data_IF_662232949383
#
_entry.id   IF_662232949383
#
_cell.length_a   1.000
_cell.length_b   1.000
_cell.length_c   1.000
_cell.angle_alpha   90.00
_cell.angle_beta   90.00
_cell.angle_gamma   90.00
#
_symmetry.space_group_name_H-M   'P 1'
#
loop_
_entity.id
_entity.type
_entity.pdbx_description
1 polymer ?
#
# COMPACT_ATOMS: atom_id res chain seq x y z
N UNK A 1 14.29 2.08 -22.15
CA UNK A 1 13.73 0.93 -23.16
C UNK A 1 13.18 -0.61 -21.81
N UNK A 2 13.83 -0.75 -20.95
CA UNK A 2 13.35 -1.72 -20.03
C UNK A 2 12.52 -1.06 -19.35
N UNK A 3 11.80 -0.30 -18.75
CA UNK A 3 11.10 0.28 -18.13
C UNK A 3 9.75 0.19 -18.81
N UNK A 4 9.82 0.46 -19.96
CA UNK A 4 8.36 0.09 -20.94
C UNK A 4 8.09 -1.34 -21.09
N UNK A 5 9.10 -2.04 -21.23
CA UNK A 5 8.84 -3.20 -21.92
C UNK A 5 7.96 -4.18 -20.50
N UNK A 6 9.01 -4.15 -19.36
CA UNK A 6 8.09 -4.90 -18.09
C UNK A 6 6.75 -4.20 -17.89
N UNK A 7 6.37 -2.95 -18.19
CA UNK A 7 4.89 -2.72 -18.22
C UNK A 7 4.35 -3.34 -18.79
N UNK A 8 4.28 -3.09 -20.33
CA UNK A 8 3.69 -4.42 -21.50
C UNK A 8 3.68 -5.97 -21.02
N UNK A 9 4.80 -6.37 -20.57
CA UNK A 9 4.84 -7.46 -19.83
C UNK A 9 3.31 -7.92 -18.91
N UNK A 10 3.25 -6.99 -18.15
CA UNK A 10 2.65 -6.77 -16.89
C UNK A 10 1.27 -6.78 -17.08
N UNK A 11 1.25 -5.66 -18.45
CA UNK A 11 -0.18 -5.74 -18.68
C UNK A 11 -0.81 -6.99 -19.51
N UNK A 12 0.06 -7.07 -20.65
CA UNK A 12 -0.30 -8.72 -21.00
C UNK A 12 -0.63 -10.07 -20.12
N UNK A 13 0.10 -10.07 -18.98
CA UNK A 13 -0.07 -11.31 -18.41
C UNK A 13 -1.86 -11.12 -17.36
N UNK A 14 -1.67 -9.63 -16.98
CA UNK A 14 -3.30 -9.47 -16.34
C UNK A 14 -3.96 -9.18 -17.63
N UNK A 15 -4.10 -9.42 -18.66
CA UNK A 15 -5.06 -9.51 -19.82
C UNK A 15 -5.73 -11.15 -20.04
N UNK A 16 -4.76 -11.61 -20.44
CA UNK A 16 -4.17 -13.25 -21.03
C UNK A 16 -5.14 -13.66 -19.53
N UNK A 17 -4.77 -13.02 -18.18
CA UNK A 17 -5.69 -13.87 -16.66
C UNK A 17 -6.93 -13.44 -16.73
N UNK A 18 -7.10 -12.45 -16.85
CA UNK A 18 -8.72 -11.40 -17.11
C UNK A 18 -9.39 -12.41 -18.37
N UNK A 19 -8.57 -12.46 -19.29
CA UNK A 19 -9.67 -13.08 -20.29
C UNK A 19 -9.87 -14.77 -19.43
N UNK A 20 -9.22 -15.77 -19.09
CA UNK A 20 -9.64 -16.67 -18.86
C UNK A 20 -10.60 -16.46 -17.38
N UNK A 21 -11.11 -15.92 -16.99
CA UNK A 21 -12.38 -15.36 -16.15
C UNK A 21 -13.52 -15.16 -16.89
N UNK A 22 -13.51 -14.17 -17.90
CA UNK A 22 -14.50 -13.76 -18.69
C UNK A 22 -14.76 -15.18 -19.67
N UNK A 23 -14.14 -16.04 -20.13
CA UNK A 23 -14.29 -17.29 -20.43
C UNK A 23 -14.83 -18.10 -19.41
N UNK A 24 -14.64 -18.07 -18.35
CA UNK A 24 -15.67 -18.89 -17.27
C UNK A 24 -17.15 -18.32 -17.12
N UNK A 25 -16.97 -16.77 -16.93
CA UNK A 25 -18.66 -15.98 -17.05
C UNK A 25 -19.34 -16.59 -18.52
N UNK A 26 -18.88 -16.35 -19.67
CA UNK A 26 -19.71 -16.59 -21.02
C UNK A 26 -19.60 -18.07 -20.32
N UNK A 27 -19.09 -18.92 -20.67
CA UNK A 27 -19.14 -20.72 -20.69
C UNK A 27 -20.65 -20.53 -19.69
N UNK A 28 -20.71 -20.21 -18.23
CA UNK A 28 -21.44 -19.97 -17.43
C UNK A 28 -22.66 -19.90 -18.41
N UNK A 29 -22.84 -18.76 -18.50
CA UNK A 29 -23.78 -17.80 -19.24
C UNK A 29 -24.31 -18.38 -20.17
N UNK A 30 -23.66 -18.79 -21.46
CA UNK A 30 -23.94 -19.01 -22.73
C UNK A 30 -23.96 -20.38 -22.67
N UNK A 31 -23.37 -21.78 -22.22
CA UNK A 31 -23.48 -23.05 -22.62
C UNK A 31 -24.10 -23.43 -21.21
N UNK A 32 -24.05 -23.06 -19.90
CA UNK A 32 -24.21 -23.66 -18.73
C UNK A 32 -26.09 -23.17 -18.23
N UNK A 33 -26.16 -22.03 -19.07
CA UNK A 33 -27.46 -20.89 -18.67
C UNK A 33 -28.04 -21.10 -17.03
N UNK A 34 -26.31 -20.56 -16.37
CA UNK A 34 -26.42 -20.30 -14.64
C UNK A 34 -25.29 -18.96 -14.82
N UNK A 35 -25.67 -17.80 -14.85
CA UNK A 35 -24.84 -16.58 -14.52
C UNK A 35 -23.58 -16.74 -13.30
N UNK A 36 -22.22 -16.37 -13.49
CA UNK A 36 -21.61 -16.35 -12.44
C UNK A 36 -21.25 -15.00 -12.34
N UNK A 37 -21.16 -14.16 -11.19
CA UNK A 37 -20.79 -12.82 -11.39
C UNK A 37 -18.68 -12.81 -11.23
N UNK A 38 -17.88 -12.51 -11.71
CA UNK A 38 -16.23 -12.09 -12.54
C UNK A 38 -15.73 -12.46 -10.94
N UNK A 39 -16.24 -11.94 -9.31
CA UNK A 39 -15.61 -12.35 -8.28
C UNK A 39 -15.71 -14.23 -8.17
N UNK A 40 -16.73 -14.91 -8.46
CA UNK A 40 -16.90 -16.20 -8.12
C UNK A 40 -16.30 -16.88 -9.12
N UNK A 41 -16.27 -16.30 -10.82
CA UNK A 41 -15.67 -17.04 -11.83
C UNK A 41 -14.11 -17.37 -11.72
N UNK A 42 -13.64 -16.04 -10.71
CA UNK A 42 -11.57 -16.28 -10.72
C UNK A 42 -11.75 -17.51 -10.14
N UNK A 43 -12.49 -18.03 -9.35
CA UNK A 43 -12.02 -19.43 -8.29
C UNK A 43 -12.51 -20.36 -9.09
N UNK A 44 -13.02 -20.60 -10.12
CA UNK A 44 -13.56 -21.73 -11.02
C UNK A 44 -12.62 -21.86 -12.16
N UNK A 45 -12.01 -23.08 -12.64
CA UNK A 45 -10.98 -23.99 -14.06
C UNK A 45 -11.75 -24.37 -14.95
N UNK A 46 -12.34 -24.34 -15.62
CA UNK A 46 -13.15 -24.70 -16.90
C UNK A 46 -12.07 -26.47 -17.51
N UNK A 47 -12.60 -26.93 -18.08
CA UNK A 47 -11.91 -27.89 -18.88
C UNK A 47 -11.23 -27.38 -20.44
N UNK A 48 -9.89 -27.85 -20.71
CA UNK A 48 -9.42 -27.17 -22.03
C UNK A 48 -10.51 -27.22 -23.04
N UNK A 49 -11.45 -28.35 -23.23
CA UNK A 49 -12.80 -28.29 -23.98
C UNK A 49 -13.45 -26.99 -24.11
N UNK A 50 -14.03 -26.94 -22.45
CA UNK A 50 -14.40 -26.09 -22.53
C UNK A 50 -14.88 -24.71 -22.89
N UNK A 51 -13.46 -24.05 -22.08
CA UNK A 51 -12.82 -22.93 -23.12
C UNK A 51 -13.02 -22.39 -24.24
N UNK A 52 -12.57 -23.51 -25.05
CA UNK A 52 -12.64 -23.81 -26.49
C UNK A 52 -14.37 -23.10 -27.54
N UNK A 53 -15.40 -23.15 -26.63
CA UNK A 53 -16.49 -23.32 -26.81
C UNK A 53 -16.88 -21.71 -26.62
N UNK A 54 -16.09 -20.77 -25.80
CA UNK A 54 -15.95 -19.34 -25.54
C UNK A 54 -15.47 -18.47 -26.39
N UNK A 55 -14.89 -18.59 -27.36
CA UNK A 55 -13.86 -18.02 -28.10
C UNK A 55 -14.23 -16.43 -28.09
N UNK A 56 -13.20 -15.54 -27.78
CA UNK A 56 -13.30 -14.26 -27.58
C UNK A 56 -12.89 -13.40 -29.10
N UNK A 57 -13.59 -12.91 -29.90
CA UNK A 57 -13.65 -12.21 -31.56
C UNK A 57 -12.19 -11.55 -30.98
N UNK A 58 -11.56 -10.63 -30.11
CA UNK A 58 -10.21 -9.94 -31.02
C UNK A 58 -9.07 -10.76 -30.49
N UNK A 59 -9.45 -11.98 -30.06
CA UNK A 59 -7.99 -13.47 -29.98
C UNK A 59 -7.66 -13.94 -31.53
N UNK A 60 -6.82 -14.01 -32.10
CA UNK A 60 -6.64 -15.78 -32.76
C UNK A 60 -7.23 -16.96 -32.61
N UNK A 61 -7.48 -17.55 -32.99
CA UNK A 61 -7.99 -19.02 -32.39
C UNK A 61 -7.33 -19.82 -32.62
N UNK A 62 -5.96 -20.23 -33.15
CA UNK A 62 -5.01 -20.48 -32.21
C UNK A 62 -4.23 -20.34 -31.81
N UNK A 63 -4.16 -19.22 -30.71
CA UNK A 63 -3.63 -18.30 -30.01
C UNK A 63 -4.65 -19.09 -28.83
N UNK A 64 -6.10 -18.84 -29.14
CA UNK A 64 -7.28 -19.14 -27.97
C UNK A 64 -6.83 -20.82 -27.65
N UNK A 65 -6.69 -22.02 -28.37
CA UNK A 65 -6.97 -22.94 -28.29
C UNK A 65 -5.33 -23.36 -27.27
N UNK A 66 -4.51 -22.74 -28.10
CA UNK A 66 -3.06 -22.90 -27.33
C UNK A 66 -3.34 -22.38 -25.64
N UNK A 67 -3.97 -21.31 -25.20
CA UNK A 67 -4.44 -20.56 -23.42
C UNK A 67 -5.02 -21.43 -23.03
N UNK A 68 -6.50 -22.21 -23.80
CA UNK A 68 -7.16 -22.99 -23.83
C UNK A 68 -7.21 -24.46 -22.80
N UNK A 69 -6.12 -24.95 -23.57
CA UNK A 69 -5.32 -25.83 -23.57
C UNK A 69 -4.11 -25.62 -21.93
N UNK A 70 -3.77 -24.42 -21.89
CA UNK A 70 -3.11 -24.32 -21.01
C UNK A 70 -3.96 -23.49 -19.74
N UNK A 71 -4.61 -23.07 -19.88
CA UNK A 71 -5.43 -23.12 -18.71
C UNK A 71 -6.10 -24.03 -18.03
N UNK A 72 -6.98 -25.24 -18.73
CA UNK A 72 -7.72 -26.56 -18.31
C UNK A 72 -6.04 -27.50 -18.07
N UNK A 73 -4.91 -27.18 -18.46
CA UNK A 73 -3.73 -27.87 -17.60
C UNK A 73 -3.59 -28.02 -16.14
N UNK A 74 -3.20 -29.33 -15.66
CA UNK A 74 -3.25 -29.66 -14.18
C UNK A 74 -1.78 -28.81 -13.84
N UNK A 75 -1.48 -28.49 -14.44
CA UNK A 75 -0.11 -27.68 -14.20
C UNK A 75 -0.65 -25.97 -13.68
N UNK A 76 -1.32 -25.03 -14.77
CA UNK A 76 -2.02 -24.41 -14.04
C UNK A 76 -2.89 -24.05 -13.18
N UNK A 77 -3.30 -24.99 -13.19
CA UNK A 77 -3.92 -25.77 -11.81
C UNK A 77 -3.62 -25.20 -10.37
N UNK A 78 -2.81 -25.64 -11.03
CA UNK A 78 -1.61 -26.19 -9.71
C UNK A 78 -0.73 -25.28 -8.96
N UNK A 79 -0.45 -24.46 -9.81
CA UNK A 79 0.22 -22.96 -9.88
C UNK A 79 -0.34 -21.80 -9.59
N UNK A 80 -1.83 -21.76 -10.23
CA UNK A 80 -2.90 -20.92 -9.81
C UNK A 80 -3.31 -21.26 -7.98
N UNK A 81 -3.41 -22.25 -8.02
CA UNK A 81 -3.59 -22.73 -6.36
C UNK A 81 -2.35 -22.22 -5.29
N UNK A 82 -1.49 -22.44 -5.95
CA UNK A 82 -0.24 -22.24 -5.43
C UNK A 82 -0.02 -21.04 -4.99
N UNK A 83 -0.24 -20.19 -5.86
CA UNK A 83 -0.20 -18.57 -6.02
C UNK A 83 -1.56 -18.03 -5.18
N UNK A 84 -2.35 -18.71 -5.09
CA UNK A 84 -3.55 -17.85 -4.52
C UNK A 84 -3.38 -18.36 -2.96
N UNK A 85 -2.94 -19.80 -2.08
CA UNK A 85 -3.13 -20.29 -1.11
C UNK A 85 -0.92 -19.27 -0.50
N UNK A 86 0.07 -18.85 -0.97
CA UNK A 86 0.42 -17.83 -0.92
C UNK A 86 -0.49 -16.29 -0.69
N UNK A 87 -1.10 -15.89 -1.85
CA UNK A 87 -1.84 -14.91 -0.75
C UNK A 87 -2.44 -14.60 -0.12
N UNK A 88 -2.75 -15.92 0.44
CA UNK A 88 -4.10 -16.14 1.19
C UNK A 88 -3.41 -16.29 2.78
N UNK A 89 -2.01 -17.02 2.46
CA UNK A 89 -1.04 -17.53 3.90
C UNK A 89 -0.09 -16.22 4.43
N UNK A 90 -0.21 -15.11 3.81
CA UNK A 90 0.51 -13.72 4.30
C UNK A 90 -0.93 -13.15 5.13
N UNK A 91 -0.95 -12.96 6.45
CA UNK A 91 -1.87 -12.56 6.81
C UNK A 91 -1.73 -10.81 6.62
N UNK A 92 -2.95 -10.45 5.93
CA UNK A 92 -3.03 -8.91 5.67
C UNK A 92 -1.95 -8.69 4.88
N UNK A 93 -1.80 -8.74 4.02
CA UNK A 93 -0.91 -7.80 2.92
C UNK A 93 -0.92 -6.86 2.91
N UNK A 94 0.70 -6.57 3.69
CA UNK A 94 1.00 -5.32 4.28
C UNK A 94 1.09 -4.44 3.39
N UNK A 95 0.49 -3.13 3.29
CA UNK A 95 -0.10 -1.76 2.75
C UNK A 95 1.47 -1.54 2.78
N UNK A 96 2.24 -1.74 1.18
CA UNK A 96 2.99 -1.34 1.04
C UNK A 96 3.04 -0.03 0.59
N UNK A 97 2.78 1.12 0.65
CA UNK A 97 2.91 2.30 1.01
C UNK A 97 2.32 2.70 -0.41
N UNK A 98 1.16 2.64 -0.56
CA UNK A 98 0.43 2.65 -1.92
C UNK A 98 -0.29 3.71 -2.17
N UNK A 99 -0.56 4.17 -3.14
CA UNK A 99 -1.86 5.65 -3.45
C UNK A 99 -2.38 5.52 -2.52
N UNK A 100 -2.55 5.00 -1.17
CA UNK A 100 -3.77 5.14 -0.14
C UNK A 100 -2.90 5.54 1.14
N UNK A 101 -3.34 7.25 1.43
CA UNK A 101 -3.04 7.81 2.01
C UNK A 101 -3.56 7.15 3.68
N UNK A 102 -2.94 7.83 4.80
CA UNK A 102 -2.78 7.85 5.85
C UNK A 102 -4.40 8.05 6.28
N UNK A 103 -4.97 8.68 6.11
CA UNK A 103 -6.53 9.28 6.31
C UNK A 103 -7.42 8.65 5.60
N UNK A 104 -6.93 7.77 3.98
CA UNK A 104 -8.08 6.82 3.77
C UNK A 104 -7.54 5.69 4.15
N UNK A 105 -6.32 5.25 5.23
CA UNK A 105 -6.48 4.04 5.98
C UNK A 105 -7.46 4.40 6.89
N UNK A 106 -7.30 5.18 7.83
CA UNK A 106 -8.41 5.43 9.11
C UNK A 106 -10.27 5.33 8.41
N UNK A 107 -10.16 5.96 7.20
CA UNK A 107 -11.97 5.91 7.09
C UNK A 107 -12.10 4.43 6.62
N UNK A 108 -11.24 3.96 6.09
CA UNK A 108 -11.35 2.32 5.72
C UNK A 108 -11.78 1.42 7.14
N UNK A 109 -10.83 1.51 8.09
CA UNK A 109 -10.50 1.31 9.51
C UNK A 109 -12.25 1.49 10.11
N UNK A 110 -12.77 3.02 10.23
CA UNK A 110 -13.84 3.32 10.76
C UNK A 110 -14.84 2.57 9.77
N UNK A 111 -15.24 2.29 8.72
CA UNK A 111 -16.17 1.83 7.62
C UNK A 111 -16.28 0.08 8.43
N UNK A 112 -14.63 -0.25 8.41
CA UNK A 112 -14.85 -1.91 9.13
C UNK A 112 -15.21 -1.99 10.37
N UNK A 113 -14.46 -1.44 11.22
CA UNK A 113 -15.04 -2.07 13.00
C UNK A 113 -16.08 -0.98 13.67
N UNK A 114 -16.22 -0.34 12.78
CA UNK A 114 -17.94 0.31 13.20
C UNK A 114 -17.24 1.61 14.37
N UNK A 115 -15.92 1.51 15.23
CA UNK A 115 -15.79 2.69 15.76
C UNK A 115 -14.62 3.95 15.08
N UNK A 116 -14.46 5.41 15.39
CA UNK A 116 -13.51 5.88 15.00
C UNK A 116 -12.48 5.52 15.48
N UNK A 117 -11.02 5.70 14.45
CA UNK A 117 -9.95 5.12 14.51
C UNK A 117 -8.50 6.63 15.09
N UNK A 118 -7.72 6.56 15.40
CA UNK A 118 -7.09 7.74 16.05
C UNK A 118 -6.02 7.69 14.73
N UNK A 119 -5.31 9.14 14.15
CA UNK A 119 -4.38 8.88 13.25
C UNK A 119 -3.04 8.19 13.24
N UNK A 120 -2.97 7.87 14.80
CA UNK A 120 -1.98 6.89 14.98
C UNK A 120 -2.51 5.53 14.75
N UNK A 121 -3.18 5.29 15.12
CA UNK A 121 -3.79 3.40 14.74
C UNK A 121 -3.65 3.57 13.31
N UNK A 122 -4.72 4.46 12.52
CA UNK A 122 -4.54 4.40 11.50
C UNK A 122 -2.79 4.40 10.40
N UNK A 123 -2.09 5.16 11.48
CA UNK A 123 -0.81 5.22 10.47
C UNK A 123 0.00 3.80 11.16
N UNK A 124 -0.03 3.08 12.25
CA UNK A 124 0.24 1.89 12.32
C UNK A 124 0.03 1.28 11.45
N UNK A 125 -1.71 0.67 11.20
CA UNK A 125 -1.82 -0.22 9.86
C UNK A 125 -1.33 0.29 8.56
N UNK A 126 -1.32 1.77 8.23
CA UNK A 126 -0.91 2.11 7.24
C UNK A 126 1.08 1.54 6.81
N UNK A 127 1.32 1.51 8.02
CA UNK A 127 2.98 1.07 7.76
C UNK A 127 3.08 -0.30 7.94
N UNK A 128 1.73 -1.53 8.29
CA UNK A 128 1.70 -2.95 8.35
C UNK A 128 1.51 -3.21 9.47
N UNK A 129 1.93 -2.72 10.61
CA UNK A 129 0.53 -2.96 11.55
C UNK A 129 -0.49 -4.09 11.57
N UNK A 130 -0.55 -5.25 12.36
CA UNK A 130 -2.15 -6.30 11.99
C UNK A 130 -3.12 -5.29 12.22
N UNK A 131 -4.65 -5.25 11.44
CA UNK A 131 -5.42 -4.40 11.94
C UNK A 131 -6.44 -4.90 12.67
N UNK A 132 -6.29 -6.28 12.86
CA UNK A 132 -7.54 -6.50 14.46
C UNK A 132 -6.59 -6.39 15.51
N UNK A 133 -5.37 -6.93 15.45
CA UNK A 133 -5.08 -6.36 16.96
C UNK A 133 -4.82 -4.64 17.14
N UNK A 134 -4.55 -3.70 16.34
CA UNK A 134 -4.63 -2.09 16.56
C UNK A 134 -6.30 -2.02 16.94
N UNK A 135 -7.21 -2.70 16.16
CA UNK A 135 -8.94 -2.70 16.49
C UNK A 135 -9.15 -2.76 17.61
N UNK A 136 -8.93 -3.91 18.57
CA UNK A 136 -9.09 -4.42 19.56
C UNK A 136 -8.18 -4.25 20.96
N UNK A 137 -6.95 -3.31 20.58
CA UNK A 137 -5.66 -2.70 21.75
C UNK A 137 -6.49 -1.51 22.44
N UNK A 138 -5.89 -1.81 23.31
CA UNK A 138 -6.45 -0.25 24.94
C UNK A 138 -5.23 0.49 24.90
N UNK A 139 -6.03 1.79 25.12
CA UNK A 139 -5.33 2.88 25.89
C UNK A 139 -4.05 3.34 24.24
N UNK A 140 -2.65 2.92 25.18
CA UNK A 140 -1.44 3.29 24.16
C UNK A 140 -1.12 2.26 23.15
N UNK A 141 -1.78 0.55 23.64
CA UNK A 141 -0.77 -0.39 22.77
C UNK A 141 -0.87 -0.16 21.28
N UNK A 142 0.19 -0.94 20.71
CA UNK A 142 -0.42 -1.03 19.56
C UNK A 142 0.74 -2.04 19.32
N UNK A 143 0.14 -2.95 18.10
CA UNK A 143 1.41 -4.15 17.66
C UNK A 143 2.58 -3.48 16.76
N UNK A 144 4.11 -4.14 16.74
CA UNK A 144 5.37 -3.81 16.62
C UNK A 144 4.68 -3.92 15.00
N UNK A 145 5.23 -2.79 14.50
CA UNK A 145 5.39 -2.07 12.91
C UNK A 145 6.30 -2.60 12.30
N UNK A 146 6.67 -3.67 11.52
CA UNK A 146 7.05 -4.44 10.77
C UNK A 146 8.72 -3.51 10.30
N UNK A 147 8.47 -2.22 9.77
CA UNK A 147 9.33 -1.13 9.38
C UNK A 147 10.10 -0.46 10.32
N UNK A 148 10.87 -0.79 10.59
CA UNK A 148 12.16 -0.02 11.25
C UNK A 148 11.52 1.68 11.63
N UNK A 149 12.16 2.04 10.54
CA UNK A 149 12.09 3.58 10.59
C UNK A 149 10.85 3.85 11.12
N UNK A 150 9.84 3.55 10.66
CA UNK A 150 8.30 3.86 11.04
C UNK A 150 8.19 3.81 12.56
N UNK A 151 8.72 2.62 12.89
CA UNK A 151 8.22 2.30 14.48
C UNK A 151 9.31 2.92 15.27
N UNK A 152 10.65 3.61 14.85
CA UNK A 152 11.22 5.17 15.13
C UNK A 152 10.64 5.93 15.44
N UNK A 153 9.83 6.59 14.88
CA UNK A 153 9.11 7.96 13.98
C UNK A 153 7.94 7.52 15.07
N UNK A 154 7.41 6.90 15.63
CA UNK A 154 6.71 6.36 16.54
C UNK A 154 6.37 6.37 17.57
N UNK A 155 7.91 5.80 18.13
CA UNK A 155 8.66 5.66 19.37
C UNK A 155 8.83 7.30 20.05
N UNK A 156 9.33 7.91 19.01
CA UNK A 156 9.87 9.18 19.08
C UNK A 156 8.63 9.92 19.16
N UNK A 157 7.36 9.80 18.66
CA UNK A 157 6.17 10.52 19.03
C UNK A 157 5.57 10.74 20.04
N UNK A 158 5.58 9.26 20.87
CA UNK A 158 5.49 8.72 22.38
C UNK A 158 5.88 9.39 23.02
N UNK A 159 7.05 9.18 23.13
CA UNK A 159 8.11 9.80 24.18
C UNK A 159 8.29 10.83 24.38
N UNK A 160 7.47 12.12 22.85
CA UNK A 160 7.57 13.07 22.62
C UNK A 160 6.08 14.13 23.80
N UNK A 161 5.46 12.74 23.25
CA UNK A 161 3.81 13.00 24.45
C UNK A 161 4.14 12.68 25.86
N UNK A 162 4.13 12.42 25.64
CA UNK A 162 4.98 11.74 27.46
C UNK A 162 5.56 12.85 28.18
N UNK A 163 6.55 13.43 27.30
CA UNK A 163 7.13 14.19 28.43
C UNK A 163 6.94 15.69 28.09
N UNK A 164 5.90 15.67 27.25
CA UNK A 164 4.89 17.20 26.82
C UNK A 164 3.88 17.21 28.12
N UNK A 165 3.12 15.85 27.95
CA UNK A 165 1.71 15.76 28.75
C UNK A 165 1.56 14.92 29.91
N UNK A 166 3.18 14.24 30.45
CA UNK A 166 3.25 13.49 31.71
C UNK A 166 2.37 11.76 31.07
N UNK A 167 3.37 10.63 31.70
CA UNK A 167 3.03 9.60 31.35
C UNK A 167 1.94 8.76 31.22
N UNK A 168 0.60 9.17 31.90
CA UNK A 168 -0.43 8.98 31.22
C UNK A 168 -1.55 9.05 30.34
N UNK A 169 -0.52 10.28 29.33
CA UNK A 169 -1.36 10.42 28.17
C UNK A 169 -2.03 9.57 27.41
N UNK A 170 -2.83 9.44 27.14
CA UNK A 170 -3.23 8.94 25.82
C UNK A 170 -2.62 9.31 24.61
N UNK A 171 -1.85 9.08 24.20
CA UNK A 171 -1.34 9.39 22.74
C UNK A 171 -1.56 8.28 21.23
N UNK A 172 -2.04 7.38 21.61
CA UNK A 172 -1.83 6.59 20.57
C UNK A 172 -3.65 6.70 20.14
N UNK A 173 -4.67 6.78 20.97
CA UNK A 173 -5.96 7.26 20.83
C UNK A 173 -6.89 8.31 21.24
N UNK A 174 -5.77 9.29 22.22
CA UNK A 174 -5.72 10.90 22.07
C UNK A 174 -5.96 11.51 20.49
N UNK A 175 -5.92 12.81 20.89
CA UNK A 175 -5.76 13.89 19.75
C UNK A 175 -4.02 13.78 19.51
N UNK A 176 -3.74 13.61 18.35
CA UNK A 176 -2.86 13.98 17.16
C UNK A 176 -2.09 15.47 17.12
N UNK A 177 -0.94 15.63 18.39
CA UNK A 177 -0.32 16.72 18.45
C UNK A 177 0.77 16.55 17.21
N UNK A 178 0.54 17.72 16.20
CA UNK A 178 1.46 17.89 15.08
C UNK A 178 2.81 19.03 15.67
N UNK A 179 2.72 19.20 16.44
CA UNK A 179 4.12 19.94 16.84
C UNK A 179 4.90 19.27 17.63
N UNK A 180 4.41 18.29 18.45
CA UNK A 180 5.00 17.62 19.42
C UNK A 180 5.59 16.13 18.23
N UNK A 181 5.01 16.15 17.16
CA UNK A 181 5.41 14.90 16.14
C UNK A 181 6.59 15.81 15.40
N UNK A 182 6.68 17.12 15.09
CA UNK A 182 7.72 17.64 14.27
C UNK A 182 8.86 17.80 15.39
N UNK A 183 8.87 18.43 16.40
CA UNK A 183 9.50 18.15 17.05
C UNK A 183 10.75 17.18 17.93
N UNK A 184 9.35 15.46 17.47
CA UNK A 184 10.68 14.28 17.48
C UNK A 184 10.65 13.54 16.52
N UNK A 185 10.73 13.77 15.39
CA UNK A 185 10.83 13.26 14.42
C UNK A 185 11.77 13.75 13.30
N UNK A 186 11.90 15.19 13.79
CA UNK A 186 12.88 15.60 12.85
C UNK A 186 11.96 16.74 11.85
N UNK A 187 13.19 17.35 10.79
CA UNK A 187 12.48 17.90 9.38
C UNK A 187 12.26 17.39 8.64
N UNK A 188 10.96 17.76 7.57
CA UNK A 188 10.33 17.22 6.50
C UNK A 188 11.69 16.87 5.35
N UNK A 189 12.46 15.53 5.40
CA UNK A 189 12.80 15.43 3.95
C UNK A 189 11.87 14.56 2.94
N UNK A 190 12.34 16.03 1.74
CA UNK A 190 11.63 15.98 0.61
C UNK A 190 10.31 16.73 1.15
N UNK A 191 10.37 17.54 2.10
CA UNK A 191 8.65 18.05 2.20
C UNK A 191 7.79 17.11 2.59
N UNK A 192 7.93 16.10 3.26
CA UNK A 192 7.02 15.39 3.59
C UNK A 192 6.98 15.18 5.54
N UNK A 193 6.33 15.01 5.97
CA UNK A 193 6.09 14.61 7.91
C UNK A 193 6.52 13.12 7.74
N UNK A 194 7.04 12.64 8.90
CA UNK A 194 7.32 11.45 8.99
C UNK A 194 6.45 10.85 9.48
N UNK A 195 5.12 11.47 10.09
CA UNK A 195 4.09 10.03 10.41
C UNK A 195 3.06 11.44 9.91
N UNK A 196 2.15 10.74 9.21
CA UNK A 196 0.45 10.87 8.64
C UNK A 196 0.46 12.16 7.99
N UNK A 197 1.70 12.09 7.00
CA UNK A 197 1.94 13.79 5.98
C UNK A 197 0.66 13.41 5.20
N UNK A 198 -0.12 14.42 4.61
CA UNK A 198 -1.39 14.94 4.12
C UNK A 198 -2.22 14.86 5.52
N UNK A 199 -2.39 14.43 6.23
CA UNK A 199 -3.72 14.58 6.99
C UNK A 199 -3.01 16.06 7.89
N UNK A 200 -2.08 16.54 8.33
CA UNK A 200 -1.14 17.90 9.18
C UNK A 200 -1.48 18.92 8.15
N UNK A 201 -2.22 19.71 8.50
CA UNK A 201 -1.98 21.30 8.35
C UNK A 201 -0.74 21.80 8.84
N UNK A 202 -0.19 22.24 7.54
CA UNK A 202 1.46 22.40 7.63
C UNK A 202 1.79 24.29 8.23
N UNK A 203 0.43 24.67 7.93
CA UNK A 203 0.01 26.23 8.75
C UNK A 203 0.48 26.27 10.00
N UNK A 204 -0.19 24.87 10.92
CA UNK A 204 -0.31 25.00 12.09
C UNK A 204 1.13 24.88 13.15
N UNK A 205 2.01 24.40 12.23
CA UNK A 205 3.30 23.81 12.65
C UNK A 205 4.21 25.29 12.89
N UNK A 206 4.91 25.29 13.75
CA UNK A 206 5.92 26.18 13.99
C UNK A 206 7.47 25.58 13.88
N UNK A 207 8.08 26.12 11.93
CA UNK A 207 8.91 25.31 11.73
C UNK A 207 10.37 26.36 12.75
N UNK A 208 11.05 25.47 13.31
CA UNK A 208 12.18 25.79 13.24
C UNK A 208 13.29 26.03 12.04
N UNK A 209 13.32 27.44 11.90
CA UNK A 209 14.17 27.98 10.97
C UNK A 209 15.48 28.04 11.70
N UNK A 210 16.66 26.75 11.34
CA UNK A 210 18.21 26.88 11.52
C UNK A 210 18.53 27.65 10.16
N UNK A 211 18.30 28.93 10.22
CA UNK A 211 19.17 29.38 9.38
C UNK A 211 20.58 29.76 9.57
N UNK A 212 21.07 28.89 8.68
CA UNK A 212 22.93 28.33 8.88
C UNK A 212 23.35 30.25 8.58
N UNK A 213 23.90 30.35 9.05
CA UNK A 213 24.90 31.94 9.64
C UNK A 213 26.15 31.06 8.29
N UNK A 214 25.68 32.03 7.03
CA UNK A 214 26.04 32.70 5.98
C UNK A 214 27.60 32.30 6.22
N UNK A 215 28.52 31.06 5.77
CA UNK A 215 30.09 31.55 6.15
C UNK A 215 30.33 32.66 5.25
N UNK A 216 31.01 33.34 5.80
CA UNK A 216 31.80 34.70 5.31
C UNK A 216 32.66 34.45 3.57
N UNK A 217 31.73 34.53 2.37
CA UNK A 217 33.21 34.64 1.19
C UNK A 217 34.20 35.11 1.57
N UNK A 218 35.13 33.71 1.94
CA UNK A 218 36.86 34.10 1.84
C UNK A 218 36.45 35.38 0.33
N UNK A 219 36.75 36.69 0.49
CA UNK A 219 37.76 37.42 -0.30
C UNK A 219 39.12 36.76 -0.58
N UNK A 220 38.78 36.16 -1.96
CA UNK A 220 40.41 36.21 -2.76
C UNK A 220 40.87 37.69 -3.18
N UNK A 221 41.60 38.26 -2.51
CA UNK A 221 42.28 39.44 -3.12
C UNK A 221 43.10 38.98 -4.03
N UNK A 222 42.57 39.66 -5.11
CA UNK A 222 43.67 40.74 -6.20
C UNK A 222 45.22 40.22 -6.01
N UNK A 223 45.94 39.86 -6.64
CA UNK A 223 47.29 39.82 -7.40
C UNK A 223 47.27 40.35 -8.77
N UNK A 224 47.36 41.69 -9.08
CA UNK A 224 47.88 42.42 -10.13
C UNK A 224 49.12 41.79 -10.72
N UNK A 225 49.16 41.96 -12.19
CA UNK A 225 50.05 42.46 -13.17
C UNK A 225 51.42 41.73 -12.92
N UNK A 226 52.26 41.68 -14.23
CA UNK A 226 52.28 42.68 -15.25
C UNK A 226 53.10 41.64 -16.63
N UNK A 227 53.07 42.04 -18.00
CA UNK A 227 54.18 42.05 -19.16
C UNK A 227 54.45 40.60 -19.88
#
# INVERSE_FOLDING_TARGET
METLERCYEKLARNQIYNARIYAVVAYYAEIIHRPVKFKDAKLKHLFSYDYTLVPFRWTNTDAWFKLSAWWGSDEFKRLSAMKRNARLSVPDAQNHGGSRSTARTQQCLEETYGRPFSLIESFAVHMGASKDVVAQGEGNELPPIPNERAQNHLDNYGDGMKNTYGLEVQWVRGPFDAQVMYNNTGRKPHGKFAIADGAIDSSTIQFFTTAHPSQPQSAQSSTQREV
#
